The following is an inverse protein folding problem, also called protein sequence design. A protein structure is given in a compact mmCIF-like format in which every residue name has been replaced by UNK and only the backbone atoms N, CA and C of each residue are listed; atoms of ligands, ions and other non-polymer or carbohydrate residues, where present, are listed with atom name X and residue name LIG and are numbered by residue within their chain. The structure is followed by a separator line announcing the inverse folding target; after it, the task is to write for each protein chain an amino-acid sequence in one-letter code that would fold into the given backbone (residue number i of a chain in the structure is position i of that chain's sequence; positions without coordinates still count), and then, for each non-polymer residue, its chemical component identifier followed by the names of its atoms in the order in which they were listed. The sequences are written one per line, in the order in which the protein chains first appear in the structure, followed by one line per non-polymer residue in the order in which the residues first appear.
data_IF_994724844627
#
_entry.id   IF_994724844627
#
_cell.length_a   1.000
_cell.length_b   1.000
_cell.length_c   1.000
_cell.angle_alpha   90.00
_cell.angle_beta   90.00
_cell.angle_gamma   90.00
#
_symmetry.space_group_name_H-M   'P 1'
#
loop_
_entity.id
_entity.type
_entity.pdbx_description
1 polymer ?
#
# COMPACT_ATOMS: atom_id res chain seq x y z
N UNK A 1 2.78 17.83 3.82
CA UNK A 1 2.30 17.18 3.09
C UNK A 1 2.98 15.71 3.28
N UNK A 2 1.83 14.25 3.24
CA UNK A 2 2.10 13.19 2.96
C UNK A 2 2.10 12.82 1.62
N UNK A 3 3.07 11.84 1.26
CA UNK A 3 2.87 11.32 0.09
C UNK A 3 2.18 9.99 0.30
N UNK A 4 1.87 9.52 -1.02
CA UNK A 4 1.43 8.42 -0.95
C UNK A 4 2.19 7.29 -1.64
N UNK A 5 2.52 6.00 -1.58
CA UNK A 5 3.24 5.09 -2.10
C UNK A 5 2.06 3.88 -2.09
N UNK A 6 2.08 3.51 -3.22
CA UNK A 6 1.16 1.96 -3.70
C UNK A 6 2.29 1.33 -3.97
N UNK A 7 2.11 0.46 -3.35
CA UNK A 7 3.39 -1.24 -3.29
C UNK A 7 2.42 -2.08 -4.49
N UNK A 8 3.55 -2.24 -5.70
CA UNK A 8 2.24 -2.70 -7.27
C UNK A 8 3.44 -3.71 -7.61
N UNK A 9 4.65 -3.81 -6.92
CA UNK A 9 5.79 -5.10 -7.14
C UNK A 9 6.01 -6.40 -7.05
N UNK A 10 4.84 -6.80 -6.37
CA UNK A 10 4.81 -8.10 -5.76
C UNK A 10 4.75 -9.08 -7.24
N UNK A 11 4.78 -10.52 -7.19
CA UNK A 11 4.90 -11.65 -8.58
C UNK A 11 3.46 -12.20 -8.06
N UNK A 12 2.60 -12.20 -7.22
CA UNK A 12 1.63 -13.13 -7.52
C UNK A 12 1.60 -14.05 -7.69
N UNK A 13 2.54 -15.05 -6.92
CA UNK A 13 2.78 -16.04 -7.41
C UNK A 13 1.80 -17.70 -7.45
N UNK A 14 1.02 -16.76 -6.41
CA UNK A 14 -0.24 -17.64 -6.20
C UNK A 14 -1.42 -17.23 -7.17
N UNK A 15 -1.75 -16.28 -8.15
CA UNK A 15 -2.48 -16.04 -8.85
C UNK A 15 -1.70 -16.70 -10.04
N UNK A 16 -3.12 -16.73 -11.17
CA UNK A 16 -2.53 -16.69 -12.97
C UNK A 16 -2.59 -15.33 -13.59
N UNK A 17 -0.89 -14.95 -13.99
CA UNK A 17 -0.88 -13.68 -14.51
C UNK A 17 -0.88 -12.58 -13.27
N UNK A 18 -1.08 -11.32 -13.80
CA UNK A 18 -1.18 -10.34 -13.26
C UNK A 18 -2.35 -9.87 -12.74
N UNK A 19 -2.28 -10.22 -11.26
CA UNK A 19 -3.45 -9.96 -10.53
C UNK A 19 -4.28 -8.77 -9.99
N UNK A 20 -3.04 -7.55 -9.91
CA UNK A 20 -3.51 -5.98 -9.99
C UNK A 20 -4.34 -5.88 -11.25
N UNK A 21 -3.90 -5.83 -12.08
CA UNK A 21 -4.98 -5.88 -13.53
C UNK A 21 -6.32 -7.09 -13.74
N UNK A 22 -6.48 -7.91 -12.82
CA UNK A 22 -7.68 -8.58 -12.80
C UNK A 22 -8.71 -7.79 -12.24
N UNK A 23 -9.68 -8.32 -13.15
CA UNK A 23 -10.90 -7.18 -13.64
C UNK A 23 -12.10 -7.69 -12.78
N UNK A 24 -13.05 -7.05 -12.21
CA UNK A 24 -13.95 -6.78 -10.97
C UNK A 24 -14.90 -5.53 -11.68
N UNK A 25 -16.46 -6.11 -12.38
CA UNK A 25 -16.81 -5.12 -12.81
C UNK A 25 -16.03 -4.08 -13.68
N UNK A 26 -15.35 -4.73 -14.67
CA UNK A 26 -14.66 -3.87 -15.70
C UNK A 26 -13.36 -3.07 -14.96
N UNK A 27 -13.26 -2.68 -13.86
CA UNK A 27 -11.77 -2.24 -13.42
C UNK A 27 -11.14 -3.14 -12.83
N UNK A 28 -9.86 -2.87 -13.10
CA UNK A 28 -8.63 -3.34 -12.02
C UNK A 28 -8.35 -3.64 -11.29
N UNK A 29 -8.06 -4.40 -10.12
CA UNK A 29 -7.62 -4.36 -8.99
C UNK A 29 -6.79 -3.08 -7.97
N UNK A 30 -5.65 -3.00 -8.75
CA UNK A 30 -5.19 -1.80 -9.03
C UNK A 30 -6.12 -0.06 -8.78
N UNK A 31 -7.23 -0.29 -10.07
CA UNK A 31 -8.01 0.65 -10.07
C UNK A 31 -8.85 1.02 -9.23
N UNK A 32 -9.30 -0.05 -8.00
CA UNK A 32 -10.26 0.35 -6.92
C UNK A 32 -9.27 0.78 -5.82
N UNK A 33 -7.90 0.38 -5.45
CA UNK A 33 -7.14 0.98 -4.62
C UNK A 33 -7.08 2.47 -5.09
N UNK A 34 -6.39 2.85 -6.35
CA UNK A 34 -6.60 4.22 -6.94
C UNK A 34 -7.18 5.05 -6.66
N UNK A 35 -8.62 4.66 -6.86
CA UNK A 35 -9.67 5.66 -6.59
C UNK A 35 -10.25 5.96 -5.19
N UNK A 36 -9.14 5.12 -3.77
CA UNK A 36 -9.55 5.63 -2.78
C UNK A 36 -8.19 6.14 -2.11
N UNK A 37 -7.24 6.51 -2.62
CA UNK A 37 -5.91 6.98 -2.56
C UNK A 37 -6.11 8.59 -2.79
N UNK A 38 -5.67 9.46 -2.20
CA UNK A 38 -5.53 10.69 -2.77
C UNK A 38 -3.87 11.35 -3.53
N UNK A 39 -3.93 12.53 -4.44
CA UNK A 39 -2.62 13.12 -4.32
C UNK A 39 -1.51 13.45 -3.52
N UNK A 40 -0.43 13.52 -3.68
CA UNK A 40 0.86 12.95 -5.04
C UNK A 40 0.15 11.74 -4.20
N UNK A 41 0.89 10.58 -5.26
CA UNK A 41 0.97 9.20 -5.10
C UNK A 41 2.03 9.01 -6.42
N UNK A 42 2.78 7.91 -6.00
CA UNK A 42 3.74 6.68 -6.71
C UNK A 42 3.06 5.53 -6.51
N UNK A 43 3.20 4.87 -7.67
CA UNK A 43 3.14 3.59 -7.59
C UNK A 43 4.45 3.23 -7.78
N UNK A 44 4.90 2.15 -7.51
CA UNK A 44 5.97 1.08 -7.23
C UNK A 44 5.82 -0.14 -7.89
N UNK A 45 6.44 -0.43 -8.79
CA UNK A 45 5.52 -1.35 -10.11
C UNK A 45 7.40 -2.31 -10.17
N UNK A 46 6.95 -3.72 -9.87
CA UNK A 46 8.17 -4.57 -10.85
C UNK A 46 7.59 -5.28 -11.96
N UNK A 47 7.67 -6.88 -11.82
CA UNK A 47 7.47 -7.62 -12.89
C UNK A 47 6.43 -7.37 -14.16
N UNK A 48 5.85 -6.41 -13.98
CA UNK A 48 4.42 -5.98 -14.60
C UNK A 48 3.83 -4.75 -14.61
N UNK A 49 5.16 -4.12 -14.47
CA UNK A 49 5.33 -2.68 -14.54
C UNK A 49 4.71 -1.82 -16.07
N UNK A 50 5.21 -2.62 -17.15
CA UNK A 50 5.17 -2.26 -18.68
C UNK A 50 3.42 -2.14 -18.67
N UNK A 51 2.84 -3.41 -18.01
CA UNK A 51 1.40 -3.23 -18.12
C UNK A 51 0.43 -2.55 -17.45
N UNK A 52 1.36 -2.13 -16.14
CA UNK A 52 0.56 -1.43 -15.37
C UNK A 52 0.67 0.12 -15.70
N UNK A 53 1.84 0.63 -16.18
CA UNK A 53 1.90 1.95 -17.08
C UNK A 53 0.97 2.33 -18.13
N UNK A 54 0.56 0.85 -19.09
CA UNK A 54 -0.53 1.05 -20.08
C UNK A 54 -1.71 0.90 -19.88
N UNK A 55 -1.80 0.51 -18.68
CA UNK A 55 -3.29 0.42 -18.21
C UNK A 55 -3.56 2.01 -17.03
N UNK A 56 -2.93 2.39 -16.92
CA UNK A 56 -2.70 3.64 -15.87
C UNK A 56 -1.78 5.05 -16.21
N UNK A 57 -2.40 5.20 -17.79
CA UNK A 57 -1.29 6.57 -18.75
C UNK A 57 -0.93 7.90 -17.80
N UNK A 58 -2.08 8.05 -16.64
CA UNK A 58 -2.09 9.38 -16.34
C UNK A 58 -1.40 9.03 -14.75
N UNK A 59 -1.00 8.03 -14.03
CA UNK A 59 -0.17 7.84 -12.87
C UNK A 59 1.24 7.88 -13.48
N UNK A 60 2.11 8.42 -12.10
CA UNK A 60 3.15 7.70 -11.92
C UNK A 60 3.87 6.78 -11.55
N UNK A 61 4.28 5.77 -12.34
CA UNK A 61 4.31 4.54 -11.93
C UNK A 61 6.59 4.62 -12.27
N UNK A 62 7.05 4.16 -11.17
CA UNK A 62 8.05 3.61 -10.95
C UNK A 62 8.63 2.25 -10.71
N UNK A 63 9.69 1.46 -12.11
CA UNK A 63 10.05 0.31 -11.87
C UNK A 63 11.03 0.29 -10.61
N UNK A 64 10.67 -0.87 -10.41
CA UNK A 64 11.68 -1.27 -9.21
C UNK A 64 12.59 -2.50 -9.92
N UNK A 65 13.59 -2.22 -10.20
CA UNK A 65 14.60 -3.47 -11.07
C UNK A 65 14.78 -4.55 -9.87
N UNK A 66 14.33 -4.15 -8.64
CA UNK A 66 15.41 -4.97 -7.28
C UNK A 66 13.59 -5.69 -6.71
N UNK A 67 13.13 -5.33 -7.41
CA UNK A 67 11.96 -6.38 -6.79
C UNK A 67 11.55 -8.04 -6.69
N UNK A 68 12.57 -8.51 -6.82
CA UNK A 68 12.76 -10.03 -6.27
C UNK A 68 13.03 -10.11 -4.72
N UNK A 69 14.09 -8.79 -4.58
CA UNK A 69 14.61 -9.02 -3.11
C UNK A 69 13.78 -8.76 -2.50
N UNK A 70 12.12 -8.08 -2.69
CA UNK A 70 11.21 -8.40 -1.56
C UNK A 70 10.52 -6.76 -1.37
N UNK A 71 9.57 -6.55 -0.76
CA UNK A 71 8.72 -5.74 -0.41
C UNK A 71 9.55 -4.23 0.39
N UNK A 72 11.02 -4.57 0.86
CA UNK A 72 11.56 -3.26 1.51
C UNK A 72 12.42 -2.25 0.33
N UNK A 73 12.50 -3.20 -0.76
CA UNK A 73 13.11 -2.41 -2.09
C UNK A 73 12.42 -1.93 -2.16
N UNK A 74 11.16 -1.60 -2.66
CA UNK A 74 9.89 -1.25 -3.26
C UNK A 74 9.85 0.21 -2.26
N UNK A 75 9.52 -0.22 -0.78
CA UNK A 75 9.42 1.29 0.38
C UNK A 75 10.60 2.04 0.01
N UNK A 76 11.68 1.43 0.13
CA UNK A 76 12.77 2.57 -0.23
C UNK A 76 13.22 3.20 -1.59
N UNK A 77 12.47 2.55 -2.38
CA UNK A 77 12.39 3.18 -4.00
C UNK A 77 11.53 4.90 -3.85
N UNK A 78 10.14 4.33 -3.28
CA UNK A 78 9.21 5.44 -2.99
C UNK A 78 9.20 6.42 -2.02
N UNK A 79 10.20 5.95 -0.71
CA UNK A 79 10.77 7.13 -0.36
C UNK A 79 11.77 7.75 -0.26
N UNK A 80 12.99 7.52 -1.37
CA UNK A 80 13.73 8.51 -2.12
C UNK A 80 12.68 9.65 -2.98
N UNK A 81 11.68 9.14 -3.70
CA UNK A 81 10.79 10.22 -4.29
C UNK A 81 9.96 10.99 -3.28
N UNK A 82 9.59 10.83 -2.01
CA UNK A 82 9.34 11.54 -1.08
C UNK A 82 9.69 11.75 0.06
N UNK A 83 11.08 12.03 0.01
CA UNK A 83 11.87 12.20 1.10
C UNK A 83 12.05 13.64 1.57
N UNK A 84 11.50 14.28 0.73
CA UNK A 84 11.15 15.67 1.89
C UNK A 84 9.94 15.97 2.30
N UNK A 85 8.67 15.03 1.93
CA UNK A 85 7.47 14.75 2.89
C UNK A 85 7.64 14.72 4.31
N UNK A 86 6.43 14.84 5.32
CA UNK A 86 6.70 14.80 6.87
C UNK A 86 6.48 13.44 6.91
N UNK A 87 5.52 12.61 6.18
CA UNK A 87 5.32 10.83 6.38
C UNK A 87 5.21 10.53 4.78
N UNK A 88 5.00 9.23 4.47
CA UNK A 88 4.00 8.32 3.76
C UNK A 88 3.31 7.89 3.84
N UNK A 89 1.94 7.95 3.05
CA UNK A 89 1.08 6.71 3.56
C UNK A 89 1.79 5.12 2.30
N UNK A 90 1.74 4.07 3.18
CA UNK A 90 2.23 2.92 2.20
C UNK A 90 1.05 2.06 1.98
N UNK A 91 0.30 1.83 1.30
CA UNK A 91 -1.17 1.05 0.59
C UNK A 91 -0.42 -0.29 -0.24
N UNK A 92 -1.35 -1.04 -0.21
CA UNK A 92 -1.05 -2.23 -1.14
C UNK A 92 -1.92 -2.32 -2.35
N UNK A 93 -1.42 -2.17 -3.52
CA UNK A 93 -2.07 -2.56 -4.72
C UNK A 93 -3.02 -3.43 -4.62
N UNK A 94 -3.13 -4.50 -3.81
CA UNK A 94 -4.00 -5.86 -3.51
C UNK A 94 -5.07 -5.86 -3.21
N UNK A 95 -5.34 -4.11 -2.53
CA UNK A 95 -6.43 -4.12 -1.31
C UNK A 95 -7.58 -3.18 -1.91
N UNK A 96 -8.66 -3.88 -2.77
CA UNK A 96 -9.38 -3.68 -3.48
C UNK A 96 -10.70 -2.78 -2.61
N UNK A 97 -11.14 -3.26 -1.77
CA UNK A 97 -11.97 -2.83 -0.31
C UNK A 97 -11.48 -1.25 0.54
N UNK A 98 -10.59 -1.31 0.55
CA UNK A 98 -10.02 0.23 0.79
C UNK A 98 -10.97 1.36 0.02
N UNK A 99 -11.48 1.87 1.24
CA UNK A 99 -12.07 3.08 0.53
C UNK A 99 -11.69 4.32 1.17
N UNK A 100 -12.02 5.81 0.16
CA UNK A 100 -11.70 7.16 0.73
C UNK A 100 -11.75 7.73 1.70
N UNK A 101 -13.06 7.03 2.62
CA UNK A 101 -13.32 7.50 4.01
C UNK A 101 -12.10 7.07 5.29
N UNK A 102 -11.61 5.42 4.60
CA UNK A 102 -10.83 4.94 5.26
C UNK A 102 -9.37 5.77 5.38
N UNK A 103 -9.20 5.65 4.05
CA UNK A 103 -7.46 6.45 3.96
C UNK A 103 -7.93 8.39 4.99
N UNK A 104 -8.88 8.58 4.41
CA UNK A 104 -8.97 9.90 5.02
C UNK A 104 -9.17 9.92 6.71
N UNK A 105 -9.64 8.59 6.83
CA UNK A 105 -9.36 8.95 8.29
C UNK A 105 -8.41 8.23 9.28
N UNK A 106 -7.31 7.74 8.30
CA UNK A 106 -5.95 7.27 8.89
C UNK A 106 -5.24 8.53 8.72
N UNK A 107 -4.84 9.53 7.29
CA UNK A 107 -4.76 10.36 7.36
C UNK A 107 -5.08 11.80 8.30
N UNK A 108 -6.59 11.52 8.66
CA UNK A 108 -6.69 12.86 9.47
C UNK A 108 -6.16 12.59 11.07
N UNK A 109 -5.90 11.10 11.51
CA UNK A 109 -4.97 11.05 12.57
C UNK A 109 -3.47 10.70 12.97
N UNK A 110 -3.20 11.09 11.56
CA UNK A 110 -1.91 11.53 11.83
C UNK A 110 -1.08 12.66 12.41
N UNK A 111 -0.52 13.10 13.48
CA UNK A 111 0.13 13.85 13.78
C UNK A 111 1.40 14.08 14.24
N UNK A 112 2.44 15.06 14.45
CA UNK A 112 3.40 15.17 15.03
C UNK A 112 3.84 14.13 15.98
N UNK A 113 2.71 13.79 16.98
CA UNK A 113 2.89 12.95 17.97
C UNK A 113 2.91 11.43 17.40
N UNK A 114 2.71 10.95 16.61
CA UNK A 114 2.33 9.91 16.31
C UNK A 114 4.12 9.59 15.11
N UNK A 115 4.48 8.24 15.40
CA UNK A 115 5.61 7.61 14.60
C UNK A 115 4.87 7.10 13.70
N UNK A 116 3.87 6.89 13.44
CA UNK A 116 2.96 6.03 12.41
C UNK A 116 1.67 5.74 12.93
N UNK A 117 0.79 6.00 12.25
CA UNK A 117 -0.98 5.63 12.24
C UNK A 117 -1.15 4.39 12.03
N UNK A 118 -1.68 3.51 12.04
CA UNK A 118 -1.79 1.96 11.92
C UNK A 118 -3.15 1.88 11.82
N UNK A 119 -4.03 1.42 11.01
CA UNK A 119 -5.73 1.12 11.30
C UNK A 119 -5.68 -0.48 11.95
N UNK A 120 -6.76 -0.44 12.18
CA UNK A 120 -6.98 -1.98 13.27
C UNK A 120 -8.40 -2.04 13.29
N UNK A 121 -8.30 -3.69 12.90
CA UNK A 121 -9.90 -4.10 12.93
C UNK A 121 -9.87 -5.52 13.94
N UNK A 122 -10.79 -4.99 15.54
CA UNK A 122 -10.65 -6.10 16.18
C UNK A 122 -9.42 -6.49 16.97
N UNK A 123 -8.47 -5.56 16.98
CA UNK A 123 -7.44 -5.58 17.54
C UNK A 123 -6.16 -6.48 16.26
N UNK A 124 -6.33 -6.49 15.36
CA UNK A 124 -5.76 -7.12 14.18
C UNK A 124 -5.11 -6.14 13.82
N UNK A 125 -4.04 -5.60 13.08
CA UNK A 125 -3.43 -4.68 12.72
C UNK A 125 -3.34 -4.26 10.76
N UNK A 126 -4.29 -3.38 10.06
CA UNK A 126 -4.43 -3.18 8.84
C UNK A 126 -3.39 -2.51 8.07
N UNK A 127 -3.39 -1.93 6.60
CA UNK A 127 -3.05 -1.41 6.03
C UNK A 127 -4.11 -0.56 5.85
N UNK A 128 -3.78 0.57 4.70
CA UNK A 128 -2.10 1.30 4.63
C UNK A 128 -2.21 1.81 6.19
N UNK A 129 -0.66 1.89 6.09
CA UNK A 129 -0.31 2.77 7.36
C UNK A 129 0.20 4.01 6.68
N UNK A 130 0.27 4.83 7.81
CA UNK A 130 1.22 6.26 7.66
C UNK A 130 2.30 5.77 8.66
N UNK A 131 4.00 6.20 7.84
CA UNK A 131 5.28 6.32 8.66
C UNK A 131 5.55 8.10 8.76
N UNK A 132 5.80 8.40 9.67
CA UNK A 132 6.46 9.55 10.11
C UNK A 132 7.98 9.31 9.42
N UNK A 133 8.23 10.73 8.47
CA UNK A 133 9.60 11.09 8.85
C UNK A 133 10.90 10.89 9.77
N UNK A 134 10.30 10.75 10.65
CA UNK A 134 11.17 10.46 12.22
C UNK A 134 11.48 8.81 11.84
N UNK A 135 11.02 7.92 10.78
CA UNK A 135 11.46 6.74 10.64
C UNK A 135 12.35 6.46 9.14
N UNK A 136 12.44 7.27 8.77
CA UNK A 136 13.03 7.06 7.42
C UNK A 136 14.57 6.51 7.26
N UNK A 137 14.94 6.96 8.28
CA UNK A 137 16.59 6.43 8.59
C UNK A 137 16.42 5.07 8.99
N UNK A 138 15.51 4.79 9.82
CA UNK A 138 15.23 3.10 9.98
C UNK A 138 14.74 2.17 8.63
N UNK A 139 13.70 2.99 8.08
CA UNK A 139 13.26 2.20 7.06
C UNK A 139 14.05 1.75 5.73
N UNK A 140 15.26 2.78 5.64
CA UNK A 140 16.74 2.28 4.67
C UNK A 140 17.21 1.16 5.44
N UNK A 141 17.11 1.15 6.29
CA UNK A 141 18.10 -0.56 6.97
C UNK A 141 17.10 -1.46 6.84
N UNK A 142 15.64 -1.84 6.47
CA UNK A 142 15.53 -2.85 6.18
C UNK A 142 15.58 -3.53 4.79
N UNK A 143 15.25 -5.06 5.18
CA UNK A 143 15.86 -5.99 3.92
C UNK A 143 14.81 -6.50 3.68
N UNK A 144 14.90 -7.23 2.94
CA UNK A 144 13.83 -8.90 2.29
C UNK A 144 12.45 -8.08 1.87
N UNK A 145 12.01 -9.35 2.28
CA UNK A 145 10.53 -9.06 2.38
C UNK A 145 10.01 -8.60 3.57
N UNK A 146 10.82 -7.85 4.19
CA UNK A 146 9.88 -6.69 5.47
C UNK A 146 9.36 -5.69 5.11
N UNK A 147 8.29 -5.97 5.45
CA UNK A 147 7.47 -4.62 5.53
C UNK A 147 7.98 -4.00 6.68
N UNK A 148 7.30 -2.75 6.25
CA UNK A 148 7.27 -1.33 7.74
C UNK A 148 6.11 -1.86 9.25
N UNK A 149 5.87 -2.91 9.15
CA UNK A 149 4.71 -3.09 10.43
C UNK A 149 5.90 -4.20 10.93
N UNK A 150 6.72 -4.46 10.97
CA UNK A 150 7.77 -5.49 12.03
C UNK A 150 9.12 -4.03 12.05
N UNK A 151 8.82 -3.29 12.04
CA UNK A 151 9.63 -1.87 12.58
C UNK A 151 8.60 -1.36 13.40
N UNK A 152 7.72 -1.07 13.01
CA UNK A 152 6.62 -0.16 13.78
C UNK A 152 6.20 -1.88 15.44
N UNK A 153 6.32 -3.00 15.58
CA UNK A 153 6.42 -3.46 16.74
C UNK A 153 7.26 -3.14 17.29
N UNK A 154 8.43 -2.41 17.05
CA UNK A 154 9.38 -2.27 17.88
C UNK A 154 9.00 -0.53 18.76
N UNK A 155 8.17 0.44 18.06
CA UNK A 155 7.87 2.04 18.47
C UNK A 155 6.79 1.85 19.28
N UNK A 156 6.89 2.96 20.24
CA UNK A 156 6.03 3.19 21.20
C UNK A 156 4.95 4.21 20.85
N UNK A 157 5.53 5.35 20.01
CA UNK A 157 4.04 6.15 19.81
C UNK A 157 3.47 6.15 18.24
N UNK A 158 3.03 5.14 18.58
CA UNK A 158 1.89 4.29 17.45
C UNK A 158 0.28 5.12 18.02
N UNK A 159 -0.24 5.60 16.86
CA UNK A 159 -1.37 5.82 17.07
C UNK A 159 -2.39 4.85 16.06
N UNK A 160 -3.31 4.22 17.04
CA UNK A 160 -4.11 3.35 16.35
C UNK A 160 -5.46 4.03 15.67
N UNK A 161 -5.56 3.83 14.48
CA UNK A 161 -7.29 3.75 14.04
C UNK A 161 -8.40 2.72 13.94
N UNK A 162 -9.33 2.35 14.41
CA UNK A 162 -10.38 1.56 14.60
C UNK A 162 -10.89 1.49 12.93
N UNK A 163 -11.20 0.55 12.11
CA UNK A 163 -11.42 0.39 10.85
C UNK A 163 -12.70 -0.65 10.67
N UNK A 164 -12.84 -0.67 9.70
CA UNK A 164 -13.62 -2.06 9.15
C UNK A 164 -12.91 -3.10 8.45
N UNK A 165 -13.16 -3.99 8.69
CA UNK A 165 -12.33 -5.39 7.60
C UNK A 165 -11.36 -5.14 6.67
N UNK A 166 -12.19 -4.26 5.70
CA UNK A 166 -11.36 -4.04 4.50
C UNK A 166 -9.96 -3.59 5.06
N UNK A 167 -9.37 -3.29 5.93
CA UNK A 167 -8.07 -3.43 6.39
C UNK A 167 -7.37 -4.29 6.57
N UNK A 168 -7.67 -5.23 6.08
CA UNK A 168 -7.42 -6.58 6.68
C UNK A 168 -7.29 -7.21 5.73
N UNK A 169 -7.93 -7.16 4.22
CA UNK A 169 -8.36 -8.41 3.26
C UNK A 169 -7.50 -7.41 1.70
N UNK A 170 -6.83 -8.73 1.52
CA UNK A 170 -6.09 -8.37 0.05
C UNK A 170 -6.59 -9.66 -0.64
N UNK A 171 -5.80 -9.21 -2.02
CA UNK A 171 -6.42 -10.47 -3.05
C UNK A 171 -5.12 -11.20 -3.39
N UNK A 172 -5.05 -12.29 -3.09
CA UNK A 172 -3.73 -13.04 -3.12
C UNK A 172 -4.05 -14.79 -4.43
N UNK A 173 -5.14 -14.51 -4.33
CA UNK A 173 -5.43 -15.92 -4.67
C UNK A 173 -6.87 -15.65 -5.64
N UNK A 174 -6.92 -16.74 -6.44
CA UNK A 174 -8.47 -16.51 -7.66
C UNK A 174 -9.74 -16.47 -6.48
N UNK A 175 -9.57 -17.50 -5.57
CA UNK A 175 -10.62 -17.78 -4.44
C UNK A 175 -10.87 -15.97 -3.66
N UNK A 176 -9.88 -15.30 -3.54
CA UNK A 176 -9.98 -14.22 -2.55
C UNK A 176 -10.47 -13.28 -3.81
N UNK A 177 -10.69 -13.04 -5.06
CA UNK A 177 -10.99 -12.14 -6.08
C UNK A 177 -12.66 -12.51 -6.40
N UNK A 178 -12.88 -13.73 -6.18
CA UNK A 178 -14.38 -14.17 -6.44
C UNK A 178 -14.90 -13.77 -4.90
N UNK A 179 -14.32 -13.67 -3.69
CA UNK A 179 -15.09 -13.03 -2.28
C UNK A 179 -15.16 -11.96 -2.48
N UNK A 180 -14.09 -11.18 -3.13
CA UNK A 180 -14.12 -9.58 -3.27
C UNK A 180 -14.69 -8.88 -4.24
N UNK A 181 -15.16 -9.93 -5.38
CA UNK A 181 -16.02 -9.82 -6.39
C UNK A 181 -17.58 -9.25 -6.26
N UNK A 182 -17.97 -10.24 -4.94
CA UNK A 182 -19.38 -10.29 -4.12
C UNK A 182 -19.67 -9.19 -3.28
N UNK A 183 -17.98 -8.66 -2.58
CA UNK A 183 -18.82 -7.68 -2.16
C UNK A 183 -18.40 -6.22 -2.46
N UNK A 184 -17.88 -6.05 -3.52
CA UNK A 184 -18.23 -4.90 -4.91
C UNK A 184 -19.34 -5.29 -5.82
N UNK A 185 -20.11 -6.03 -5.58
CA UNK A 185 -21.67 -5.91 -6.90
C UNK A 185 -22.51 -5.60 -6.15
#
# INVERSE_FOLDING_TARGET
MIGVLVLAAGEGSRFRGNKLLARINGIPILGYVLRSLPQPRLIVAGKYAAEIIHEFPKEVVMYNPNWREGMSTSIKLGLRYFMDSEGILVALGDMPLITKETVEKILGNFSPDCSAVVPIHQGTWGNPVVLSRELYDEIWKLDGDTGAKKLLKTKNRLCFVECGEEVLIDVDTEADLDEVSRRLS
#
